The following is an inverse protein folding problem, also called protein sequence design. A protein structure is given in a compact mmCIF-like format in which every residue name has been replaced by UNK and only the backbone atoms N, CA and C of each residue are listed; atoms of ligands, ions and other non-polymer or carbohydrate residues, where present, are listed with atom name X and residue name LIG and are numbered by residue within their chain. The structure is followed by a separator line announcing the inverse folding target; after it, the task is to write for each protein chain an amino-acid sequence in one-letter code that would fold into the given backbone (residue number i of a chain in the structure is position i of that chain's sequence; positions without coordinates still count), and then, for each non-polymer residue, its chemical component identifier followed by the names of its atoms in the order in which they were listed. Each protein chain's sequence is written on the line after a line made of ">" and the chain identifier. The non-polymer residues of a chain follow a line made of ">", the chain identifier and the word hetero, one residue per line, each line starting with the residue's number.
data_IF_051826358700
#
_entry.id   IF_051826358700
#
_cell.length_a   1.000
_cell.length_b   1.000
_cell.length_c   1.000
_cell.angle_alpha   90.00
_cell.angle_beta   90.00
_cell.angle_gamma   90.00
#
_symmetry.space_group_name_H-M   'P 1'
#
loop_
_entity.id
_entity.type
_entity.pdbx_description
1 polymer ?
#
# COMPACT_ATOMS: atom_id res chain seq x y z
N UNK A 1 -5.69 -23.09 2.06
CA UNK A 1 -4.60 -22.76 1.32
C UNK A 1 -4.91 -20.92 0.57
N UNK A 2 -4.55 -19.60 1.03
CA UNK A 2 -4.59 -18.62 0.85
C UNK A 2 -3.62 -18.06 -0.26
N UNK A 3 -3.84 -18.07 -1.62
CA UNK A 3 -2.51 -17.94 -2.57
C UNK A 3 -1.63 -16.94 -2.02
N UNK A 4 -0.12 -17.41 -2.39
CA UNK A 4 0.82 -16.72 -1.60
C UNK A 4 1.20 -14.98 -2.51
N UNK A 5 0.55 -14.61 -3.74
CA UNK A 5 0.53 -13.43 -4.14
C UNK A 5 -0.53 -12.98 -3.94
N UNK A 6 -1.81 -13.42 -2.72
CA UNK A 6 -2.92 -12.96 -2.41
C UNK A 6 -2.28 -12.08 -1.00
N UNK A 7 -1.74 -13.03 -0.62
CA UNK A 7 -1.40 -12.36 1.01
C UNK A 7 -0.24 -11.17 0.76
N UNK A 8 1.19 -11.26 -0.34
CA UNK A 8 1.29 -10.42 -0.54
C UNK A 8 0.98 -8.92 -1.01
N UNK A 9 -0.25 -8.98 -2.05
CA UNK A 9 -1.18 -8.02 -2.20
C UNK A 9 -1.60 -7.47 -1.32
N UNK A 10 -2.39 -8.46 -0.30
CA UNK A 10 -2.56 -7.74 1.23
C UNK A 10 -1.44 -6.89 2.22
N UNK A 11 -0.30 -7.91 2.53
CA UNK A 11 0.52 -7.17 3.08
C UNK A 11 1.08 -5.98 2.57
N UNK A 12 1.02 -5.41 1.46
CA UNK A 12 1.56 -4.23 0.81
C UNK A 12 0.45 -3.42 1.06
N UNK A 13 -0.88 -3.76 0.80
CA UNK A 13 -2.07 -2.42 1.26
C UNK A 13 -2.04 -2.31 2.92
N UNK A 14 -1.50 -3.01 3.64
CA UNK A 14 -1.49 -2.91 4.80
C UNK A 14 0.39 -2.27 5.61
N UNK A 15 0.91 -2.17 4.47
CA UNK A 15 2.27 -1.54 4.88
C UNK A 15 2.31 0.35 3.92
N UNK A 16 1.27 0.21 3.19
CA UNK A 16 1.23 1.66 3.03
C UNK A 16 -0.10 1.96 3.66
N UNK A 17 -0.85 1.66 4.11
CA UNK A 17 -1.51 2.14 5.85
C UNK A 17 -0.86 2.52 6.72
N UNK A 18 0.22 1.76 7.13
CA UNK A 18 0.72 2.09 8.76
C UNK A 18 1.62 3.33 8.03
N UNK A 19 2.32 2.92 6.44
CA UNK A 19 3.24 4.44 6.62
C UNK A 19 2.64 6.09 5.96
N UNK A 20 0.94 5.72 5.42
CA UNK A 20 0.08 6.99 5.62
C UNK A 20 0.13 7.19 7.28
N UNK A 21 -0.05 6.47 8.20
CA UNK A 21 -0.44 6.93 9.46
C UNK A 21 0.55 7.13 10.01
N UNK A 22 1.82 6.56 10.04
CA UNK A 22 2.76 7.39 10.37
C UNK A 22 3.24 8.77 9.65
N UNK A 23 2.90 9.01 8.84
CA UNK A 23 2.80 10.25 7.86
C UNK A 23 1.70 11.64 8.38
N UNK A 24 0.95 10.92 9.47
CA UNK A 24 0.03 11.84 9.71
C UNK A 24 -1.14 12.05 8.81
N UNK A 25 -0.89 11.03 7.79
CA UNK A 25 -1.90 11.74 6.67
C UNK A 25 -3.20 11.03 6.54
N UNK A 26 -4.61 11.89 6.25
CA UNK A 26 -5.91 11.10 6.16
C UNK A 26 -5.95 10.18 4.50
N UNK A 27 -6.46 9.80 4.49
CA UNK A 27 -6.86 8.73 2.37
C UNK A 27 -6.56 9.63 1.50
N UNK A 28 -7.98 10.72 1.99
CA UNK A 28 -8.03 11.82 1.18
C UNK A 28 -6.52 12.44 0.79
N UNK A 29 -5.63 13.22 1.84
CA UNK A 29 -4.76 13.52 1.78
C UNK A 29 -3.46 12.88 0.83
N UNK A 30 -3.57 11.58 1.12
CA UNK A 30 -2.50 10.59 0.73
C UNK A 30 -3.25 10.69 -1.20
N UNK A 31 -4.62 10.42 -1.48
CA UNK A 31 -4.91 10.38 -2.59
C UNK A 31 -4.42 11.51 -3.40
N UNK A 32 -4.86 12.91 -2.85
CA UNK A 32 -4.44 14.35 -3.42
C UNK A 32 -2.80 14.39 -3.68
N UNK A 33 -1.86 13.62 -3.27
CA UNK A 33 -0.61 13.68 -3.28
C UNK A 33 0.10 12.73 -4.24
N UNK A 34 -1.02 11.66 -4.28
CA UNK A 34 -0.61 10.58 -4.96
C UNK A 34 -0.05 11.48 -6.59
N UNK A 35 0.19 10.96 -7.59
CA UNK A 35 0.51 11.44 -8.83
C UNK A 35 -0.31 10.59 -9.87
N UNK A 36 -1.12 10.78 -10.71
CA UNK A 36 -2.35 10.46 -11.83
C UNK A 36 -3.39 9.99 -11.17
N UNK A 37 -4.06 10.89 -9.82
CA UNK A 37 -5.32 11.26 -9.65
C UNK A 37 -5.68 9.52 -9.30
N UNK A 38 -5.58 9.30 -7.99
CA UNK A 38 -6.18 8.83 -7.10
C UNK A 38 -7.47 9.16 -6.19
N UNK A 39 -8.03 8.18 -5.98
CA UNK A 39 -9.63 8.42 -5.07
C UNK A 39 -9.16 8.29 -3.55
N UNK A 40 -9.66 8.69 -2.35
CA UNK A 40 -9.67 8.03 -1.16
C UNK A 40 -10.27 6.82 -1.51
N UNK A 41 -11.51 6.42 -2.27
CA UNK A 41 -12.00 4.93 -1.88
C UNK A 41 -10.84 3.71 -2.50
N UNK A 42 -10.21 4.21 -3.72
CA UNK A 42 -9.35 3.81 -4.27
C UNK A 42 -8.42 3.10 -3.00
N UNK A 43 -7.76 4.66 -2.53
CA UNK A 43 -6.40 3.88 -1.12
C UNK A 43 -7.32 3.19 -0.38
N UNK A 44 -8.33 3.61 0.17
CA UNK A 44 -9.35 2.29 1.07
C UNK A 44 -9.54 0.79 0.34
N UNK A 45 -10.26 0.84 -0.77
CA UNK A 45 -9.62 -0.47 -1.22
C UNK A 45 -8.61 -1.02 -1.53
N UNK A 46 -7.33 -0.36 -1.59
CA UNK A 46 -6.14 -0.74 -1.35
C UNK A 46 -5.69 -1.68 0.14
N UNK A 47 -5.48 -0.41 1.29
CA UNK A 47 -5.61 -0.51 2.41
C UNK A 47 -6.14 -1.65 3.08
N UNK A 48 -7.42 -1.85 2.66
CA UNK A 48 -8.26 -2.93 2.88
C UNK A 48 -7.73 -4.56 2.08
N UNK A 49 -6.68 -4.41 1.53
CA UNK A 49 -6.55 -5.77 0.27
C UNK A 49 -7.61 -6.08 -0.41
N UNK A 50 -9.01 -5.07 -0.53
CA UNK A 50 -10.31 -5.40 -1.59
C UNK A 50 -9.90 -4.92 -3.09
N UNK A 51 -8.59 -4.00 -3.18
CA UNK A 51 -8.00 -3.78 -4.22
C UNK A 51 -6.96 -4.57 -5.18
N UNK A 52 -6.73 -4.38 -6.07
CA UNK A 52 -5.50 -5.14 -7.03
C UNK A 52 -5.03 -3.73 -7.47
N UNK A 53 -3.84 -2.53 -6.70
CA UNK A 53 -3.39 -1.66 -7.75
C UNK A 53 -2.08 -2.32 -8.50
N UNK A 54 -1.95 -1.89 -9.86
CA UNK A 54 -1.19 -2.10 -10.90
C UNK A 54 0.30 -1.40 -9.63
N UNK A 55 1.54 -1.97 -10.33
CA UNK A 55 2.69 -1.81 -9.37
C UNK A 55 3.07 -0.10 -9.55
N UNK A 56 2.99 0.51 -10.61
CA UNK A 56 2.98 1.98 -10.93
C UNK A 56 2.41 2.62 -10.10
N UNK A 57 1.07 1.83 -9.42
CA UNK A 57 -0.18 3.03 -8.53
C UNK A 57 0.69 3.04 -6.97
N UNK A 58 1.26 1.42 -7.05
CA UNK A 58 1.60 1.00 -5.81
C UNK A 58 3.19 2.33 -5.48
N UNK A 59 3.70 2.19 -6.44
CA UNK A 59 5.21 3.26 -6.27
C UNK A 59 4.55 4.35 -6.57
N UNK A 60 3.77 5.27 -7.15
CA UNK A 60 3.39 6.30 -6.61
C UNK A 60 2.62 6.47 -5.32
N UNK A 61 2.16 6.11 -4.60
CA UNK A 61 1.74 5.79 -3.20
C UNK A 61 3.02 5.85 -2.16
N UNK A 62 3.71 4.72 -2.32
CA UNK A 62 5.06 5.24 -1.66
C UNK A 62 5.74 6.16 -2.18
N UNK A 63 5.88 6.79 -3.06
CA UNK A 63 6.77 8.36 -3.28
C UNK A 63 5.99 9.27 -2.59
N UNK A 64 4.91 9.17 -2.54
CA UNK A 64 3.96 10.48 -1.64
C UNK A 64 4.20 10.26 -0.55
N UNK A 65 4.27 9.09 0.31
CA UNK A 65 4.87 8.83 1.52
C UNK A 65 6.42 9.13 1.52
N UNK A 66 7.24 9.50 0.99
CA UNK A 66 8.57 9.79 1.21
C UNK A 66 9.27 8.19 1.49
N UNK A 67 8.45 7.19 0.61
CA UNK A 67 9.26 5.60 0.53
C UNK A 67 9.13 5.16 -0.87
N UNK A 68 10.14 4.17 -1.03
CA UNK A 68 10.65 3.60 -2.57
C UNK A 68 9.52 2.65 -2.45
N UNK A 69 9.42 1.94 -3.58
CA UNK A 69 8.37 0.71 -4.13
C UNK A 69 9.21 -1.01 -3.04
N UNK A 70 10.54 -0.56 -3.42
CA UNK A 70 11.42 -1.69 -2.73
C UNK A 70 10.79 -1.86 -0.79
N UNK A 71 11.07 -0.28 -0.61
CA UNK A 71 10.88 -0.91 1.41
C UNK A 71 9.22 -0.86 1.16
N UNK A 72 8.40 -0.85 0.59
CA UNK A 72 7.02 -1.56 0.79
C UNK A 72 7.11 -2.79 0.78
N UNK A 73 7.70 -3.15 -0.40
CA UNK A 73 7.85 -4.86 -1.08
C UNK A 73 8.22 -5.20 0.28
N UNK A 74 9.78 -4.86 0.61
CA UNK A 74 10.32 -5.99 1.61
C UNK A 74 9.86 -6.01 3.04
N UNK A 75 9.01 -4.79 3.52
CA UNK A 75 8.05 -4.88 4.34
C UNK A 75 6.89 -6.04 4.59
N UNK A 76 6.59 -5.83 3.11
CA UNK A 76 5.05 -6.53 3.20
C UNK A 76 5.74 -7.97 2.80
N UNK A 77 6.73 -8.40 2.46
CA UNK A 77 7.67 -10.11 2.64
C UNK A 77 7.40 -10.23 3.73
N UNK A 78 8.42 -9.64 4.56
CA UNK A 78 8.61 -9.85 5.76
C UNK A 78 7.60 -10.16 6.99
N UNK A 79 6.40 -8.89 6.56
CA UNK A 79 5.06 -9.67 7.21
C UNK A 79 4.54 -10.47 6.82
N UNK A 80 4.60 -11.19 5.58
CA UNK A 80 4.01 -12.73 4.97
C UNK A 80 4.70 -13.38 6.00
N UNK A 81 6.08 -13.60 5.63
CA UNK A 81 7.26 -14.63 6.70
C UNK A 81 6.77 -14.70 8.72
N UNK A 82 6.24 -13.42 9.33
CA UNK A 82 6.18 -13.59 10.23
C UNK A 82 4.63 -13.62 10.91
N UNK A 83 3.83 -13.61 9.60
CA UNK A 83 1.97 -14.63 9.67
C UNK A 83 1.83 -16.03 9.64
N UNK A 84 3.09 -16.73 8.88
CA UNK A 84 3.04 -17.85 8.87
C UNK A 84 3.35 -18.56 10.14
#
# INVERSE_FOLDING_TARGET
>A
MTDSAHQLRVAIGLELRDARERAGLSRRRLAALTEGAASATFIEAVETGRGNPSFVRVARMARALGLSLAEIAERAEKRVRAGE
#
